data_IF_877931254830
#
_entry.id   IF_877931254830
#
_cell.length_a   1.000
_cell.length_b   1.000
_cell.length_c   1.000
_cell.angle_alpha   90.00
_cell.angle_beta   90.00
_cell.angle_gamma   90.00
#
_symmetry.space_group_name_H-M   'P 1'
#
loop_
_entity.id
_entity.type
_entity.pdbx_description
1 polymer ?
#
# COMPACT_ATOMS: atom_id res chain seq x y z
N UNK A 1 -15.52 4.99 -17.78
CA UNK A 1 -16.17 6.23 -16.30
C UNK A 1 -16.11 7.44 -16.60
N UNK A 2 -16.41 8.36 -16.34
CA UNK A 2 -16.32 9.89 -16.67
C UNK A 2 -14.84 10.50 -16.82
N UNK A 3 -13.91 10.06 -16.04
CA UNK A 3 -12.73 10.45 -15.52
C UNK A 3 -11.79 9.75 -15.90
N UNK A 4 -11.79 8.35 -16.91
CA UNK A 4 -10.72 7.68 -17.67
C UNK A 4 -9.53 8.15 -17.67
N UNK A 5 -9.57 9.30 -18.46
CA UNK A 5 -8.30 9.66 -18.55
C UNK A 5 -6.99 10.07 -17.40
N UNK A 6 -8.08 10.69 -16.77
CA UNK A 6 -6.99 11.61 -15.67
C UNK A 6 -6.32 10.85 -14.33
N UNK A 7 -7.38 9.03 -14.56
CA UNK A 7 -7.36 8.56 -13.57
C UNK A 7 -6.00 7.61 -14.08
N UNK A 8 -5.91 7.56 -15.45
CA UNK A 8 -5.09 6.77 -16.22
C UNK A 8 -3.60 7.46 -16.02
N UNK A 9 -3.85 8.89 -15.80
CA UNK A 9 -2.31 9.93 -16.13
C UNK A 9 -2.01 9.33 -14.73
N UNK A 10 -2.88 9.96 -13.80
CA UNK A 10 -2.49 9.29 -12.42
C UNK A 10 -1.41 8.32 -11.72
N UNK A 11 -1.94 7.35 -12.55
CA UNK A 11 -1.44 5.43 -12.48
C UNK A 11 0.11 5.54 -12.84
N UNK A 12 -0.54 6.17 -14.04
CA UNK A 12 1.16 6.42 -14.94
C UNK A 12 2.60 7.65 -14.50
N UNK A 13 1.92 8.39 -13.51
CA UNK A 13 2.85 9.18 -12.67
C UNK A 13 3.13 8.12 -11.56
N UNK A 14 2.08 7.68 -10.85
CA UNK A 14 2.26 6.96 -9.05
C UNK A 14 3.14 5.58 -9.85
N UNK A 15 3.20 4.97 -11.01
CA UNK A 15 3.87 3.73 -11.07
C UNK A 15 5.18 3.99 -11.31
N UNK A 16 6.47 5.45 -11.69
CA UNK A 16 7.57 5.15 -11.88
C UNK A 16 7.93 6.07 -10.71
N UNK A 17 7.06 6.65 -9.57
CA UNK A 17 7.39 7.49 -8.37
C UNK A 17 7.84 6.09 -7.43
N UNK A 18 6.71 5.13 -8.00
CA UNK A 18 6.38 4.04 -6.59
C UNK A 18 7.67 3.17 -6.80
N UNK A 19 8.33 2.80 -7.92
CA UNK A 19 9.24 2.20 -8.33
C UNK A 19 10.44 2.97 -8.14
N UNK A 20 10.64 3.65 -7.94
CA UNK A 20 11.99 4.56 -7.41
C UNK A 20 11.72 4.78 -5.98
N UNK A 21 10.95 4.89 -5.26
CA UNK A 21 10.26 4.67 -3.72
C UNK A 21 10.78 3.31 -3.22
N UNK A 22 10.54 2.39 -4.04
CA UNK A 22 10.32 0.94 -3.64
C UNK A 22 11.40 0.44 -3.80
N UNK A 23 12.40 0.82 -4.93
CA UNK A 23 14.03 0.12 -5.32
C UNK A 23 14.93 0.63 -4.16
N UNK A 24 14.49 2.10 -4.21
CA UNK A 24 15.16 2.76 -3.12
C UNK A 24 15.30 1.62 -1.38
N UNK A 25 14.27 1.75 -0.98
CA UNK A 25 14.16 1.00 0.44
C UNK A 25 14.30 -0.26 0.05
N UNK A 26 14.26 -0.74 -0.78
CA UNK A 26 14.75 -2.64 -0.58
C UNK A 26 16.37 -2.46 -0.47
N UNK A 27 16.89 -1.67 -1.25
CA UNK A 27 18.24 -1.38 -2.26
C UNK A 27 19.45 -0.24 -1.48
N UNK A 28 18.74 0.79 -0.58
CA UNK A 28 19.20 1.96 0.07
C UNK A 28 19.02 0.93 1.69
N UNK A 29 20.06 0.22 2.01
CA UNK A 29 20.53 -0.53 3.52
C UNK A 29 22.10 0.27 4.05
N UNK A 30 22.24 1.02 3.38
CA UNK A 30 23.52 1.65 4.53
C UNK A 30 24.48 0.51 4.69
N UNK A 31 25.64 0.93 5.33
CA UNK A 31 26.45 -0.24 6.21
C UNK A 31 26.80 0.86 7.37
N UNK A 32 26.24 0.07 8.53
CA UNK A 32 25.88 0.43 10.05
C UNK A 32 25.05 -0.53 11.04
N UNK A 33 25.53 -0.41 12.01
CA UNK A 33 24.71 -1.70 13.15
C UNK A 33 23.56 -0.70 13.45
N UNK A 34 22.63 -1.87 13.81
CA UNK A 34 21.41 -0.97 15.08
C UNK A 34 21.98 -0.91 16.21
N UNK A 35 21.11 -0.16 16.96
CA UNK A 35 21.60 0.46 18.16
C UNK A 35 20.48 -0.03 18.70
N UNK A 36 20.04 0.30 20.53
CA UNK A 36 19.21 0.37 21.26
C UNK A 36 18.90 1.79 21.49
N UNK A 37 18.04 1.55 21.69
CA UNK A 37 17.04 3.24 22.18
C UNK A 37 15.85 2.70 23.34
N UNK A 38 15.84 3.52 24.19
CA UNK A 38 14.55 3.55 25.15
C UNK A 38 13.63 4.12 24.84
N UNK A 39 12.45 4.19 24.94
CA UNK A 39 11.55 4.87 24.21
C UNK A 39 10.72 5.66 25.12
N UNK A 40 9.86 6.61 25.00
CA UNK A 40 9.00 6.87 26.12
C UNK A 40 8.35 6.22 26.87
N UNK A 41 7.65 4.99 26.65
CA UNK A 41 7.31 4.05 26.97
C UNK A 41 8.23 3.55 27.98
N UNK A 42 9.58 3.60 28.37
CA UNK A 42 10.43 2.94 28.80
C UNK A 42 10.61 1.58 28.32
N UNK A 43 10.06 0.97 27.38
CA UNK A 43 10.54 0.07 26.40
C UNK A 43 11.86 0.42 25.17
N UNK A 44 12.67 -0.88 25.82
CA UNK A 44 14.21 -0.39 24.86
C UNK A 44 13.76 -1.44 23.65
N UNK A 45 14.47 -0.74 22.55
CA UNK A 45 13.64 -1.32 20.88
C UNK A 45 15.23 -0.97 20.17
N UNK A 46 14.89 -1.84 18.90
CA UNK A 46 16.23 -1.72 18.27
C UNK A 46 16.24 -0.81 17.17
N UNK A 47 17.16 0.38 16.86
CA UNK A 47 16.71 1.13 15.93
C UNK A 47 17.55 0.45 14.73
N UNK A 48 17.52 0.84 13.59
CA UNK A 48 18.02 0.27 12.23
C UNK A 48 19.59 0.85 12.17
N UNK A 49 19.32 2.01 12.14
CA UNK A 49 20.67 2.77 12.24
C UNK A 49 21.59 2.92 10.92
N UNK A 50 20.83 2.57 9.84
CA UNK A 50 21.61 2.85 8.43
C UNK A 50 20.66 2.77 7.30
N UNK A 51 20.74 3.45 5.96
CA UNK A 51 20.22 2.91 5.21
C UNK A 51 18.88 3.83 5.07
N UNK A 52 17.89 3.82 4.14
CA UNK A 52 16.57 4.68 3.66
C UNK A 52 15.63 5.16 5.15
N UNK A 53 15.90 3.93 5.71
CA UNK A 53 15.13 3.66 7.36
C UNK A 53 15.70 3.90 8.09
N UNK A 54 16.84 4.54 7.99
CA UNK A 54 17.61 4.06 9.19
C UNK A 54 17.36 4.67 10.55
N UNK A 55 16.30 5.61 11.12
CA UNK A 55 15.89 6.49 12.09
C UNK A 55 14.74 5.14 11.84
N UNK A 56 14.00 4.16 11.48
CA UNK A 56 12.87 3.51 12.18
C UNK A 56 13.10 2.00 13.31
N UNK A 57 12.91 1.17 13.97
CA UNK A 57 12.86 0.21 14.57
C UNK A 57 13.14 -1.05 13.46
N UNK A 58 13.99 -1.71 13.80
CA UNK A 58 14.42 -3.00 13.08
C UNK A 58 13.53 -3.40 12.89
N UNK A 59 12.34 -3.76 13.90
CA UNK A 59 11.09 -4.35 13.39
C UNK A 59 10.16 -3.76 12.42
N UNK A 60 10.04 -2.40 12.30
CA UNK A 60 9.01 -1.47 11.42
C UNK A 60 10.16 -1.19 10.36
N UNK A 61 11.25 -1.26 9.72
CA UNK A 61 12.07 -1.11 8.72
C UNK A 61 12.23 -2.37 8.15
N UNK A 62 12.04 -3.06 8.50
CA UNK A 62 11.69 -4.75 7.75
C UNK A 62 10.35 -4.93 7.45
N UNK A 63 9.68 -4.19 7.81
CA UNK A 63 7.79 -4.36 7.19
C UNK A 63 7.76 -3.59 6.28
N UNK A 64 8.57 -2.37 6.28
CA UNK A 64 8.66 -1.59 5.25
C UNK A 64 9.73 -1.85 4.42
N UNK A 65 10.43 -2.51 3.96
CA UNK A 65 11.55 -3.09 2.70
C UNK A 65 10.26 -4.58 2.88
N UNK A 66 9.79 -5.07 2.98
CA UNK A 66 9.08 -6.18 2.99
C UNK A 66 8.05 -5.71 2.08
N UNK A 67 7.34 -4.55 2.74
CA UNK A 67 6.25 -3.43 1.37
C UNK A 67 6.76 -2.83 0.65
N UNK A 68 7.91 -2.60 0.11
CA UNK A 68 8.60 -1.96 -1.06
C UNK A 68 8.99 -3.27 -1.46
N UNK A 69 9.34 -4.50 -1.61
CA UNK A 69 9.30 -5.78 -2.71
C UNK A 69 7.83 -6.32 -2.97
N UNK A 70 6.77 -6.19 -1.97
CA UNK A 70 5.44 -6.31 -2.14
C UNK A 70 4.81 -4.70 -3.55
N UNK A 71 5.66 -4.07 -3.38
CA UNK A 71 4.97 -3.52 -4.04
C UNK A 71 5.50 -3.29 -5.56
N UNK A 72 6.91 -3.49 -5.67
CA UNK A 72 7.62 -3.77 -6.50
C UNK A 72 7.20 -4.93 -7.64
N UNK A 73 6.74 -6.16 -7.11
CA UNK A 73 6.46 -7.78 -7.51
C UNK A 73 5.12 -7.63 -7.53
N UNK A 74 4.43 -6.97 -6.86
CA UNK A 74 2.86 -7.26 -7.26
C UNK A 74 1.90 -6.25 -7.51
N UNK A 75 2.19 -5.00 -6.63
CA UNK A 75 1.43 -3.71 -6.77
C UNK A 75 1.73 -2.97 -7.76
N UNK A 76 2.40 -2.62 -8.35
CA UNK A 76 3.13 -2.18 -9.72
C UNK A 76 2.65 -2.91 -11.08
N UNK A 77 3.21 -4.17 -10.99
CA UNK A 77 2.23 -5.08 -12.21
C UNK A 77 0.86 -5.31 -12.28
N UNK A 78 0.22 -5.08 -11.01
CA UNK A 78 -1.21 -4.81 -10.73
C UNK A 78 -1.62 -3.83 -11.57
N UNK A 79 -1.22 -2.73 -10.86
CA UNK A 79 -1.47 -1.06 -11.34
C UNK A 79 -1.53 -1.05 -13.07
N UNK A 80 -0.12 -1.52 -13.42
CA UNK A 80 -0.24 -1.59 -14.85
C UNK A 80 -1.09 -2.48 -15.18
N UNK A 81 -1.54 -3.54 -15.27
CA UNK A 81 -2.54 -4.13 -15.96
C UNK A 81 -4.10 -3.82 -15.71
N UNK A 82 -4.11 -3.12 -14.66
CA UNK A 82 -5.70 -2.46 -14.07
C UNK A 82 -5.28 -1.23 -15.11
N UNK A 83 -4.57 -0.39 -15.21
CA UNK A 83 -4.54 0.81 -16.73
C UNK A 83 -5.00 0.00 -18.22
N UNK A 84 -3.75 -1.22 -18.40
CA UNK A 84 -4.02 -1.53 -19.98
C UNK A 84 -5.62 -2.16 -19.80
N UNK A 85 -6.56 -2.76 -18.48
CA UNK A 85 -7.55 -3.24 -19.22
C UNK A 85 -8.72 -2.40 -18.99
N UNK A 86 -8.56 -1.07 -18.15
CA UNK A 86 -9.44 -0.03 -18.17
C UNK A 86 -9.28 0.37 -19.66
N UNK A 87 -8.08 0.79 -20.20
CA UNK A 87 -7.98 0.96 -21.52
C UNK A 87 -9.16 0.28 -22.61
N UNK A 88 -8.77 -0.92 -22.49
CA UNK A 88 -9.71 -1.66 -23.56
C UNK A 88 -11.18 -1.52 -23.08
N UNK A 89 -11.92 -1.09 -21.95
CA UNK A 89 -13.12 -0.87 -21.60
C UNK A 89 -13.86 -1.61 -20.40
N UNK A 90 -12.82 -2.58 -19.98
CA UNK A 90 -12.85 -4.11 -19.42
C UNK A 90 -13.30 -3.46 -17.42
N UNK A 91 -14.63 -3.70 -16.86
CA UNK A 91 -15.35 -3.66 -16.37
C UNK A 91 -14.08 -4.37 -14.82
N UNK A 92 -13.54 -5.18 -15.33
CA UNK A 92 -12.99 -6.04 -14.03
C UNK A 92 -11.78 -5.04 -14.29
N UNK A 93 -11.08 -4.37 -15.31
CA UNK A 93 -9.94 -3.53 -15.46
C UNK A 93 -10.36 -2.16 -14.19
N UNK A 94 -11.37 -1.78 -14.43
CA UNK A 94 -11.90 -0.77 -13.24
C UNK A 94 -11.52 -1.11 -11.83
N UNK A 95 -11.96 -2.14 -11.62
CA UNK A 95 -12.05 -2.84 -10.12
C UNK A 95 -10.46 -2.90 -10.11
N UNK A 96 -9.60 -3.43 -10.86
CA UNK A 96 -8.55 -3.83 -10.35
C UNK A 96 -7.50 -2.65 -10.31
N UNK A 97 -7.60 -1.44 -11.24
CA UNK A 97 -7.58 -0.05 -11.24
C UNK A 97 -7.33 0.49 -9.68
N UNK A 98 -8.86 0.55 -9.74
CA UNK A 98 -9.43 1.17 -7.87
C UNK A 98 -8.79 0.36 -6.74
N UNK A 99 -9.12 -0.89 -6.81
CA UNK A 99 -8.45 -1.48 -5.96
C UNK A 99 -6.49 -1.37 -5.90
N UNK A 100 -5.74 -1.35 -6.84
CA UNK A 100 -4.68 -0.62 -7.07
C UNK A 100 -4.13 0.58 -6.36
N UNK A 101 -5.12 1.33 -6.66
CA UNK A 101 -4.66 2.48 -6.46
C UNK A 101 -5.35 2.80 -4.89
N UNK A 102 -6.52 2.05 -4.52
CA UNK A 102 -6.21 1.98 -2.60
C UNK A 102 -4.99 1.30 -2.14
N UNK A 103 -4.92 0.37 -2.39
CA UNK A 103 -3.24 -0.01 -1.81
C UNK A 103 -2.03 0.43 -1.81
N UNK A 104 -2.09 1.72 -3.08
CA UNK A 104 -1.07 2.37 -2.92
C UNK A 104 -0.99 3.89 -2.14
N UNK A 105 -2.21 3.89 -2.35
CA UNK A 105 -3.29 5.12 -1.01
C UNK A 105 -2.68 4.39 0.49
N UNK A 106 -3.03 3.26 0.75
CA UNK A 106 -2.75 2.64 2.52
C UNK A 106 -1.17 2.90 2.13
N UNK A 107 -0.59 1.87 1.21
CA UNK A 107 1.31 2.06 1.16
C UNK A 107 1.73 3.37 1.72
N UNK A 108 1.20 4.59 1.13
CA UNK A 108 2.37 5.58 0.77
C UNK A 108 1.36 6.66 2.53
N UNK A 109 0.26 6.44 2.24
CA UNK A 109 -0.26 6.74 3.90
C UNK A 109 0.54 6.46 4.86
N UNK A 110 0.82 5.15 5.04
CA UNK A 110 1.60 4.65 6.00
C UNK A 110 2.98 5.04 5.72
N UNK A 111 3.54 4.93 4.54
CA UNK A 111 5.10 5.84 4.93
C UNK A 111 5.29 7.33 5.24
N UNK A 112 3.63 8.33 4.63
CA UNK A 112 3.86 9.43 5.36
C UNK A 112 3.81 9.63 6.64
N UNK A 113 3.05 8.99 7.18
CA UNK A 113 3.07 8.91 8.58
C UNK A 113 3.36 8.41 9.51
N UNK A 114 3.66 7.01 9.33
CA UNK A 114 4.52 6.13 10.37
C UNK A 114 5.86 5.58 9.95
N UNK A 115 6.33 6.32 9.03
CA UNK A 115 7.89 6.03 8.83
C UNK A 115 8.77 7.33 8.84
N UNK A 116 10.08 6.80 10.13
CA UNK A 116 10.28 8.42 9.93
C UNK A 116 10.92 9.25 8.78
N UNK A 117 10.87 10.14 8.85
CA UNK A 117 11.15 11.31 8.28
C UNK A 117 12.70 10.73 7.59
N UNK A 118 12.52 11.02 6.06
CA UNK A 118 13.71 10.74 5.56
C UNK A 118 14.21 10.93 4.38
N UNK A 119 15.23 11.16 3.03
CA UNK A 119 15.16 11.61 2.01
C UNK A 119 13.99 11.59 0.75
N UNK A 120 13.01 10.54 1.01
CA UNK A 120 12.39 10.43 0.00
C UNK A 120 10.29 11.20 0.46
N UNK A 121 10.27 11.41 1.98
CA UNK A 121 9.32 11.65 2.55
C UNK A 121 8.29 12.24 1.78
N UNK A 122 8.67 13.33 0.88
CA UNK A 122 8.24 14.20 -0.50
C UNK A 122 7.55 13.39 -1.31
N UNK A 123 8.32 11.95 -1.66
CA UNK A 123 7.99 11.62 -2.77
C UNK A 123 6.84 10.77 -2.22
N UNK A 124 6.87 10.21 -0.93
CA UNK A 124 5.84 9.36 0.08
C UNK A 124 4.36 9.94 -0.64
N UNK A 125 4.69 11.70 -0.23
CA UNK A 125 3.66 12.51 0.19
C UNK A 125 2.78 12.50 -1.29
N UNK A 126 3.64 12.51 -2.44
CA UNK A 126 3.15 13.19 -3.21
C UNK A 126 2.57 11.73 -3.67
N UNK A 127 3.00 10.47 -3.77
CA UNK A 127 2.09 9.41 -3.95
C UNK A 127 1.01 8.98 -3.05
N UNK A 128 0.87 9.32 -1.80
CA UNK A 128 -0.61 9.12 -0.70
C UNK A 128 -1.23 10.44 -1.33
N UNK A 129 -0.78 11.31 -2.07
CA UNK A 129 -1.80 12.69 -2.88
C UNK A 129 -2.79 12.22 -3.91
N UNK A 130 -1.41 11.68 -4.70
CA UNK A 130 -2.16 10.99 -5.90
C UNK A 130 -3.36 10.06 -6.03
N UNK A 131 -2.72 8.70 -5.52
CA UNK A 131 -3.64 7.91 -4.77
C UNK A 131 -4.46 8.23 -4.58
N UNK A 132 -4.77 9.01 -3.15
CA UNK A 132 -5.86 9.64 -2.85
C UNK A 132 -6.90 10.19 -3.33
N UNK A 133 -6.22 11.27 -4.57
CA UNK A 133 -7.34 11.65 -5.25
C UNK A 133 -7.83 10.47 -6.56
N UNK A 134 -6.86 10.02 -6.93
CA UNK A 134 -7.12 8.76 -7.91
C UNK A 134 -7.99 7.94 -7.19
N UNK A 135 -7.67 7.18 -6.56
CA UNK A 135 -9.07 6.43 -5.88
C UNK A 135 -9.93 6.92 -5.86
N UNK A 136 -10.55 8.39 -5.33
CA UNK A 136 -11.66 9.41 -4.91
C UNK A 136 -12.37 9.05 -6.88
N UNK A 137 -11.84 9.33 -7.19
CA UNK A 137 -11.79 9.62 -8.88
C UNK A 137 -12.51 8.39 -9.33
N UNK A 138 -11.44 7.37 -9.21
CA UNK A 138 -11.62 5.94 -9.24
C UNK A 138 -12.89 5.49 -9.05
N UNK A 139 -13.12 5.22 -7.67
CA UNK A 139 -14.73 4.97 -7.20
C UNK A 139 -15.75 5.71 -6.50
N UNK A 140 -15.66 7.11 -7.38
CA UNK A 140 -16.65 7.63 -7.53
C UNK A 140 -17.48 7.23 -8.75
N UNK A 141 -16.24 7.15 -9.95
CA UNK A 141 -16.51 6.81 -11.50
C UNK A 141 -17.19 5.04 -11.78
N UNK A 142 -17.67 4.50 -10.72
CA UNK A 142 -17.92 3.28 -10.38
C UNK A 142 -19.59 3.23 -10.46
N UNK A 143 -19.89 2.35 -11.25
CA UNK A 143 -21.69 2.41 -10.62
C UNK A 143 -22.34 1.27 -9.73
N UNK A 144 -22.30 1.29 -8.88
CA UNK A 144 -22.98 0.13 -8.13
C UNK A 144 -23.65 -1.07 -8.55
N UNK A 145 -24.93 -0.51 -9.32
CA UNK A 145 -25.46 -1.53 -10.33
C UNK A 145 -24.78 -2.23 -11.30
N UNK A 146 -24.16 -1.22 -12.20
CA UNK A 146 -22.97 -1.87 -13.40
C UNK A 146 -22.14 -3.21 -12.35
N UNK A 147 -21.51 -2.98 -11.42
CA UNK A 147 -20.79 -3.72 -10.47
C UNK A 147 -21.41 -4.84 -10.40
N UNK A 148 -22.70 -4.64 -9.77
CA UNK A 148 -23.72 -5.93 -9.82
C UNK A 148 -24.02 -7.04 -10.63
N UNK A 149 -24.37 -6.13 -11.50
CA UNK A 149 -24.98 -7.07 -12.91
C UNK A 149 -23.94 -7.65 -13.59
N UNK A 150 -22.78 -7.12 -13.60
CA UNK A 150 -21.62 -8.36 -13.86
C UNK A 150 -21.06 -9.37 -12.70
N UNK A 151 -20.85 -9.16 -11.80
CA UNK A 151 -20.99 -10.48 -11.18
C UNK A 151 -21.40 -11.65 -11.22
N UNK A 152 -20.59 -12.41 -11.59
CA UNK A 152 -21.33 -13.81 -12.09
C UNK A 152 -22.03 -14.55 -10.49
N UNK A 153 -22.57 -15.78 -11.04
CA UNK A 153 -23.51 -16.57 -10.02
C UNK A 153 -22.65 -17.52 -9.64
N UNK A 154 -20.84 -17.98 -10.33
CA UNK A 154 -19.69 -18.28 -9.93
C UNK A 154 -19.14 -17.78 -8.97
N UNK A 155 -18.95 -16.89 -8.55
CA UNK A 155 -17.86 -15.66 -7.91
C UNK A 155 -17.89 -16.12 -6.33
N UNK A 156 -16.63 -16.40 -5.65
CA UNK A 156 -17.05 -17.26 -4.82
C UNK A 156 -16.74 -16.67 -3.43
N UNK A 157 -17.94 -16.10 -2.83
CA UNK A 157 -18.56 -14.98 -1.98
C UNK A 157 -18.44 -15.63 -0.61
N UNK A 158 -18.50 -17.05 -0.58
CA UNK A 158 -18.16 -17.94 0.28
C UNK A 158 -16.58 -17.76 1.00
N UNK A 159 -15.95 -17.90 -0.31
CA UNK A 159 -14.67 -18.24 0.28
C UNK A 159 -13.68 -16.89 0.63
N UNK A 160 -14.10 -15.79 0.01
CA UNK A 160 -13.76 -14.43 -0.14
C UNK A 160 -14.34 -14.17 2.08
N UNK A 161 -15.60 -14.39 1.77
CA UNK A 161 -15.83 -14.25 3.30
C UNK A 161 -15.08 -14.34 4.37
N UNK A 162 -14.75 -16.14 4.82
CA UNK A 162 -14.30 -16.81 4.93
C UNK A 162 -12.82 -16.62 4.98
N UNK A 163 -12.14 -15.98 3.99
CA UNK A 163 -11.25 -15.55 4.02
C UNK A 163 -11.00 -14.07 5.12
N UNK A 164 -12.07 -13.27 4.76
CA UNK A 164 -11.68 -12.26 6.02
C UNK A 164 -11.99 -12.08 6.81
N UNK A 165 -12.56 -13.36 7.57
CA UNK A 165 -13.07 -13.94 9.10
C UNK A 165 -11.80 -14.37 9.35
N UNK A 166 -10.83 -14.95 8.49
CA UNK A 166 -9.76 -15.42 9.21
C UNK A 166 -8.77 -14.79 9.33
N UNK A 167 -8.69 -13.04 8.40
CA UNK A 167 -7.73 -12.28 8.04
C UNK A 167 -8.13 -11.67 9.75
N UNK A 168 -9.07 -11.24 9.44
CA UNK A 168 -10.09 -10.18 10.82
C UNK A 168 -9.69 -11.04 12.11
N UNK A 169 -9.57 -12.00 12.49
CA UNK A 169 -9.41 -13.09 13.63
C UNK A 169 -8.21 -12.91 14.00
N UNK A 170 -7.30 -13.32 12.88
CA UNK A 170 -5.70 -12.90 13.02
C UNK A 170 -5.02 -11.47 13.79
N UNK A 171 -5.55 -10.99 12.75
CA UNK A 171 -5.06 -9.48 13.38
C UNK A 171 -5.96 -8.94 14.37
N UNK A 172 -7.22 -9.10 15.20
CA UNK A 172 -7.65 -9.04 16.16
C UNK A 172 -7.16 -9.82 17.47
N UNK A 173 -5.98 -11.07 17.01
CA UNK A 173 -5.69 -11.65 18.21
C UNK A 173 -3.97 -10.90 18.42
N UNK A 174 -3.43 -10.46 17.46
CA UNK A 174 -2.20 -10.06 17.06
C UNK A 174 -2.20 -8.81 17.91
N UNK A 175 -3.27 -7.87 17.64
CA UNK A 175 -3.25 -6.96 18.00
C UNK A 175 -3.85 -6.70 19.51
N UNK A 176 -5.18 -7.15 19.56
CA UNK A 176 -5.33 -7.01 21.28
C UNK A 176 -4.76 -7.70 22.44
N UNK A 177 -3.30 -8.48 21.96
CA UNK A 177 -2.51 -8.78 23.20
C UNK A 177 -1.57 -7.68 23.28
N UNK A 178 -1.12 -6.77 21.99
CA UNK A 178 -0.46 -5.50 22.13
C UNK A 178 -1.22 -4.36 22.92
N UNK A 179 -2.00 -4.04 23.13
CA UNK A 179 -3.63 -2.92 23.71
C UNK A 179 -4.36 -3.55 25.07
N UNK A 180 -4.50 -4.52 24.68
CA UNK A 180 -5.13 -4.80 26.75
C UNK A 180 -4.02 -4.68 27.50
N UNK A 181 -3.62 -4.14 28.32
CA UNK A 181 -2.94 -4.63 28.87
C UNK A 181 -3.33 -5.78 30.39
N UNK A 182 -2.46 -6.46 30.54
CA UNK A 182 -2.34 -7.62 31.52
C UNK A 182 -3.35 -7.01 32.95
#
# INVERSE_FOLDING_TARGET
>A
MKNNTSIIWIALIIIPLALIAAIAGVFWQGTGDSYSFQTLRGESVAIRGSGLYAFDTVNSSSQEIAQDVVTIIIGIPLLIVGVLLTKKGSMRGRLLLTGGLGYFLYTYASMSFLTAFNPFYLIYVTLFSLSLFGFILALSGLNPLEVTQNISNSFPRRGIAIYFLIVGAFLSMAWLGLVVPP
#
